data_IF_306179211289
#
_entry.id   IF_306179211289
#
_cell.length_a   1.000
_cell.length_b   1.000
_cell.length_c   1.000
_cell.angle_alpha   90.00
_cell.angle_beta   90.00
_cell.angle_gamma   90.00
#
_symmetry.space_group_name_H-M   'P 1'
#
loop_
_entity.id
_entity.type
_entity.pdbx_description
1 polymer ?
#
# COMPACT_ATOMS: atom_id res chain seq x y z
N UNK A 1 18.21 17.25 -17.17
CA UNK A 1 19.26 15.98 -16.81
C UNK A 1 17.92 14.85 -16.91
N UNK A 2 18.50 13.87 -17.22
CA UNK A 2 17.94 12.81 -17.36
C UNK A 2 17.14 12.32 -15.70
N UNK A 3 15.66 11.67 -15.40
CA UNK A 3 15.13 11.40 -14.32
C UNK A 3 15.95 10.41 -13.20
N UNK A 4 15.74 10.20 -12.34
CA UNK A 4 16.42 8.97 -11.18
C UNK A 4 15.84 7.57 -11.83
N UNK A 5 16.41 6.49 -11.92
CA UNK A 5 16.13 5.13 -11.98
C UNK A 5 15.27 4.39 -10.54
N UNK A 6 14.52 4.29 -10.57
CA UNK A 6 13.62 3.52 -9.48
C UNK A 6 13.63 2.14 -9.39
N UNK A 7 13.93 2.06 -8.02
CA UNK A 7 13.93 0.80 -7.52
C UNK A 7 12.77 0.22 -6.80
N UNK A 8 11.42 -0.36 -6.78
CA UNK A 8 10.56 -0.87 -6.07
C UNK A 8 10.63 -2.50 -5.95
N UNK A 9 10.46 -2.17 -4.55
CA UNK A 9 10.40 -3.76 -3.91
C UNK A 9 8.97 -3.63 -3.65
N UNK A 10 8.42 -5.11 -3.75
CA UNK A 10 7.30 -5.40 -3.65
C UNK A 10 6.52 -4.65 -4.77
N UNK A 11 6.81 -4.91 -6.01
CA UNK A 11 6.13 -4.50 -7.23
C UNK A 11 4.79 -4.94 -7.69
N UNK A 12 4.95 -6.26 -7.41
CA UNK A 12 3.29 -6.88 -7.07
C UNK A 12 2.11 -6.40 -6.20
N UNK A 13 2.69 -6.05 -5.25
CA UNK A 13 1.36 -5.04 -4.23
C UNK A 13 0.77 -4.35 -4.93
N UNK A 14 -0.26 -3.82 -4.65
CA UNK A 14 -1.46 -2.48 -4.91
C UNK A 14 -0.93 -1.67 -5.45
N UNK A 15 -0.09 -1.45 -4.15
CA UNK A 15 0.18 0.16 -3.63
C UNK A 15 1.61 0.17 -4.35
N UNK A 16 2.60 -0.68 -4.76
CA UNK A 16 4.00 -0.53 -5.36
C UNK A 16 3.37 -0.56 -6.94
N UNK A 17 2.51 -1.37 -7.52
CA UNK A 17 2.11 -1.61 -8.82
C UNK A 17 1.11 -0.18 -9.54
N UNK A 18 0.75 0.57 -8.56
CA UNK A 18 -0.22 1.83 -8.94
C UNK A 18 1.00 2.98 -8.80
N UNK A 19 2.05 2.58 -7.99
CA UNK A 19 2.88 3.52 -7.51
C UNK A 19 4.05 3.47 -9.07
N UNK A 20 4.48 2.41 -9.26
CA UNK A 20 4.92 2.07 -10.44
C UNK A 20 4.48 2.25 -12.05
N UNK A 21 3.04 2.04 -12.45
CA UNK A 21 2.45 2.87 -13.02
C UNK A 21 2.56 4.78 -13.04
N UNK A 22 2.63 5.09 -12.02
CA UNK A 22 2.72 6.56 -11.82
C UNK A 22 3.85 6.92 -12.06
N UNK A 23 4.95 6.27 -11.90
CA UNK A 23 6.44 6.59 -11.97
C UNK A 23 6.23 6.23 -13.36
N UNK A 24 6.38 5.24 -14.25
CA UNK A 24 6.56 5.27 -15.76
C UNK A 24 5.72 6.46 -16.22
N UNK A 25 4.65 7.46 -16.09
CA UNK A 25 3.79 7.94 -16.36
C UNK A 25 4.06 9.36 -16.69
N UNK A 26 5.28 9.50 -15.15
CA UNK A 26 6.04 10.80 -15.40
C UNK A 26 7.44 10.70 -15.85
N UNK A 27 7.58 9.17 -16.70
CA UNK A 27 8.72 9.13 -17.66
C UNK A 27 10.06 8.54 -17.15
N UNK A 28 9.84 8.09 -15.01
CA UNK A 28 10.95 7.56 -14.83
C UNK A 28 11.55 6.02 -15.52
N UNK A 29 12.59 5.16 -15.20
CA UNK A 29 12.83 4.02 -15.61
C UNK A 29 12.48 3.09 -14.19
N UNK A 30 11.62 2.21 -14.36
CA UNK A 30 11.58 1.95 -12.92
C UNK A 30 12.22 0.08 -13.07
N UNK A 31 12.90 0.08 -12.04
CA UNK A 31 13.28 -1.84 -11.86
C UNK A 31 11.96 -2.25 -11.15
N UNK A 32 11.33 -3.55 -10.94
CA UNK A 32 10.54 -4.05 -9.39
C UNK A 32 11.16 -5.16 -9.32
N UNK A 33 11.05 -5.65 -8.12
CA UNK A 33 11.01 -6.61 -7.06
C UNK A 33 9.96 -7.08 -6.59
N UNK A 34 9.84 -8.25 -7.04
CA UNK A 34 8.81 -9.30 -5.92
C UNK A 34 9.36 -11.05 -5.68
N UNK A 35 8.37 -11.38 -4.57
CA UNK A 35 9.23 -13.02 -4.07
C UNK A 35 8.55 -14.01 -5.41
N UNK A 36 7.25 -13.54 -5.74
CA UNK A 36 6.73 -14.20 -7.05
C UNK A 36 6.36 -13.80 -8.16
N UNK A 37 5.89 -14.75 -9.10
CA UNK A 37 6.05 -14.02 -10.67
C UNK A 37 5.11 -12.79 -10.55
N UNK A 38 5.45 -11.96 -11.36
CA UNK A 38 4.50 -11.09 -11.69
C UNK A 38 2.49 -11.35 -12.01
N UNK A 39 2.04 -10.64 -11.07
CA UNK A 39 0.44 -11.06 -11.20
C UNK A 39 -0.23 -11.68 -12.25
N UNK A 40 -1.67 -11.74 -12.58
CA UNK A 40 -2.30 -11.49 -13.75
C UNK A 40 -2.35 -10.05 -13.96
N UNK A 41 -2.24 -9.56 -15.32
CA UNK A 41 -2.22 -8.04 -15.48
C UNK A 41 -3.22 -7.36 -15.31
N UNK A 42 -4.68 -8.23 -15.20
CA UNK A 42 -5.32 -7.17 -14.65
C UNK A 42 -5.60 -6.48 -13.33
N UNK A 43 -4.02 -6.95 -12.16
CA UNK A 43 -3.99 -6.32 -11.42
C UNK A 43 -2.89 -5.59 -11.49
N UNK A 44 -2.41 -5.22 -12.43
CA UNK A 44 -0.93 -4.38 -12.54
C UNK A 44 -1.20 -3.14 -13.69
N UNK A 45 -1.48 -2.06 -13.10
CA UNK A 45 -1.88 -0.86 -13.49
C UNK A 45 -0.78 -0.91 -15.01
N UNK A 46 0.59 -0.62 -14.27
CA UNK A 46 1.77 -0.79 -15.31
C UNK A 46 1.08 -1.35 -16.67
N UNK A 47 0.75 -2.45 -16.94
CA UNK A 47 0.93 -3.10 -17.71
C UNK A 47 -0.83 -2.60 -18.61
N UNK A 48 -1.62 -2.00 -18.35
CA UNK A 48 -2.19 -1.03 -18.87
C UNK A 48 -2.08 0.33 -19.71
N UNK A 49 -0.86 0.70 -19.77
CA UNK A 49 -0.10 1.85 -20.29
C UNK A 49 0.12 1.24 -21.80
N UNK A 50 1.20 2.41 -22.21
CA UNK A 50 1.44 2.11 -23.77
C UNK A 50 3.05 1.23 -23.85
N UNK A 51 2.84 0.58 -25.03
CA UNK A 51 4.21 0.10 -24.88
C UNK A 51 5.47 0.99 -24.93
N UNK A 52 5.37 2.16 -25.41
CA UNK A 52 6.42 2.54 -25.06
C UNK A 52 6.83 3.19 -23.51
N UNK A 53 6.00 2.82 -22.62
CA UNK A 53 5.70 2.85 -21.15
C UNK A 53 6.35 1.96 -20.58
N UNK A 54 6.04 0.90 -20.95
CA UNK A 54 6.44 -0.60 -20.85
C UNK A 54 7.94 -1.18 -20.57
N UNK A 55 8.26 -0.57 -22.42
CA UNK A 55 9.65 -0.52 -22.22
C UNK A 55 10.53 -0.03 -20.77
N UNK A 56 9.93 0.90 -20.30
CA UNK A 56 10.90 1.70 -19.21
C UNK A 56 10.67 0.48 -18.00
N UNK A 57 10.19 -0.08 -17.73
CA UNK A 57 9.97 -1.36 -16.71
C UNK A 57 10.56 -2.49 -16.61
N UNK A 58 10.74 -2.81 -15.97
CA UNK A 58 12.20 -4.01 -15.91
C UNK A 58 11.08 -4.75 -14.62
N UNK A 59 10.94 -6.59 -14.67
CA UNK A 59 10.49 -6.78 -13.54
C UNK A 59 11.68 -8.15 -13.44
N UNK A 60 12.39 -8.46 -12.07
CA UNK A 60 12.68 -9.64 -11.13
C UNK A 60 12.32 -9.96 -10.26
N UNK A 61 12.18 -11.60 -10.31
CA UNK A 61 11.74 -12.22 -9.43
C UNK A 61 13.00 -12.57 -8.47
N UNK A 62 12.86 -11.70 -7.24
CA UNK A 62 13.86 -11.83 -6.06
C UNK A 62 12.70 -11.82 -5.04
N UNK A 63 12.94 -12.84 -4.07
CA UNK A 63 12.74 -12.64 -2.51
C UNK A 63 13.28 -11.97 -1.61
N UNK A 64 12.51 -10.70 -0.94
CA UNK A 64 13.51 -9.72 0.17
C UNK A 64 13.93 -10.82 1.23
N UNK A 65 13.15 -11.72 1.50
CA UNK A 65 13.58 -12.65 3.07
C UNK A 65 14.54 -13.37 2.51
N UNK A 66 14.78 -13.93 1.26
CA UNK A 66 15.90 -14.37 0.65
C UNK A 66 17.23 -13.57 0.58
N UNK A 67 17.44 -12.49 -0.36
CA UNK A 67 18.10 -12.09 -1.09
C UNK A 67 17.76 -10.37 -0.91
N UNK A 68 17.90 -10.10 0.15
CA UNK A 68 17.76 -8.75 0.52
C UNK A 68 18.90 -7.97 0.14
N UNK A 69 20.30 -8.55 0.50
CA UNK A 69 21.75 -8.22 0.31
C UNK A 69 21.59 -8.08 -1.38
N UNK A 70 21.27 -9.12 -2.08
CA UNK A 70 21.28 -9.32 -3.49
C UNK A 70 20.84 -7.59 -4.09
N UNK A 71 19.78 -8.06 -3.54
CA UNK A 71 18.77 -6.54 -4.04
C UNK A 71 19.08 -5.21 -3.73
N UNK A 72 20.02 -5.19 -2.17
CA UNK A 72 20.70 -3.93 -2.18
C UNK A 72 22.10 -3.66 -3.11
N UNK A 73 22.73 -4.65 -3.31
CA UNK A 73 24.07 -4.30 -4.34
C UNK A 73 23.97 -4.47 -5.75
N UNK A 74 22.34 -4.49 -6.59
CA UNK A 74 21.70 -5.06 -7.62
C UNK A 74 21.48 -2.98 -7.47
N UNK A 75 20.74 -2.50 -6.53
CA UNK A 75 20.83 -1.23 -6.33
C UNK A 75 21.88 -0.35 -6.91
N UNK A 76 23.00 -0.45 -6.30
CA UNK A 76 24.15 0.28 -6.39
C UNK A 76 24.86 -0.57 -7.75
N UNK A 77 25.09 -1.29 -8.85
CA UNK A 77 25.71 -1.79 -9.52
C UNK A 77 24.49 -1.09 -10.46
N UNK A 78 23.26 -0.76 -10.74
CA UNK A 78 22.46 -0.69 -11.75
C UNK A 78 21.93 1.46 -11.43
N UNK A 79 23.04 1.71 -10.52
CA UNK A 79 22.61 3.16 -10.21
C UNK A 79 21.32 3.29 -9.49
N UNK A 80 20.74 2.24 -9.31
CA UNK A 80 19.27 3.01 -8.63
C UNK A 80 18.79 3.51 -7.51
N UNK A 81 19.35 4.86 -7.85
CA UNK A 81 19.28 6.26 -6.62
C UNK A 81 18.40 5.83 -5.94
N UNK A 82 16.82 6.19 -6.25
CA UNK A 82 15.83 5.72 -5.18
C UNK A 82 15.52 4.44 -5.08
N UNK A 83 15.00 4.67 -3.87
CA UNK A 83 14.69 2.92 -3.55
C UNK A 83 13.10 3.56 -2.82
N UNK A 84 11.63 2.90 -3.90
CA UNK A 84 10.79 2.91 -2.65
C UNK A 84 10.21 1.00 -2.44
N UNK A 85 9.91 0.70 -1.07
CA UNK A 85 9.82 -0.41 -0.84
C UNK A 85 8.28 -0.31 0.21
N UNK A 86 7.64 -1.19 -1.07
CA UNK A 86 6.12 -1.51 -0.78
C UNK A 86 5.91 -2.93 0.21
N UNK A 87 7.22 -3.83 0.27
CA UNK A 87 7.50 -4.93 0.08
C UNK A 87 7.14 -5.01 2.13
N UNK A 88 5.89 -6.11 2.21
CA UNK A 88 5.25 -6.45 3.85
C UNK A 88 4.59 -7.40 3.70
N UNK A 89 4.71 -7.79 4.68
CA UNK A 89 3.59 -9.01 5.33
C UNK A 89 2.46 -8.17 5.76
N UNK A 90 0.86 -7.35 5.26
CA UNK A 90 0.06 -6.79 5.61
C UNK A 90 -1.12 -7.00 6.03
N UNK A 91 -1.26 -8.27 6.27
CA UNK A 91 -2.38 -8.92 6.63
C UNK A 91 -2.55 -8.70 8.33
N UNK A 92 -4.01 -7.97 9.36
CA UNK A 92 -4.13 -7.73 10.40
C UNK A 92 -4.20 -9.17 11.00
N UNK A 93 -5.47 -9.44 10.26
CA UNK A 93 -5.78 -10.85 11.08
C UNK A 93 -5.01 -11.61 11.28
N UNK A 94 -4.68 -11.76 9.96
CA UNK A 94 -3.31 -13.27 9.78
C UNK A 94 -2.03 -13.68 10.83
N UNK A 95 -1.52 -11.40 10.95
CA UNK A 95 -0.60 -11.80 12.05
C UNK A 95 -0.78 -12.56 13.45
N UNK A 96 -1.76 -13.14 13.64
CA UNK A 96 -1.70 -13.79 14.84
C UNK A 96 -2.04 -15.08 14.47
N UNK A 97 -1.55 -15.53 13.64
CA UNK A 97 -1.55 -17.30 13.48
C UNK A 97 -0.04 -17.44 13.37
N UNK A 98 0.33 -16.63 12.57
CA UNK A 98 1.88 -17.00 12.50
C UNK A 98 2.87 -15.71 12.50
N UNK A 99 3.14 -14.90 13.78
CA UNK A 99 3.84 -13.78 13.64
C UNK A 99 4.83 -13.78 13.46
N UNK A 100 5.66 -14.94 13.44
CA UNK A 100 6.88 -14.87 12.81
C UNK A 100 7.14 -14.18 11.55
N UNK A 101 6.41 -14.76 10.53
CA UNK A 101 6.54 -14.59 9.05
C UNK A 101 6.30 -13.09 9.11
N UNK A 102 5.72 -12.07 9.68
CA UNK A 102 5.80 -10.22 9.56
C UNK A 102 6.64 -10.18 10.04
N UNK A 103 7.42 -10.70 11.17
CA UNK A 103 8.61 -9.91 11.61
C UNK A 103 10.19 -10.40 11.27
N UNK A 104 9.98 -11.56 10.33
CA UNK A 104 11.10 -12.56 9.53
C UNK A 104 10.84 -10.95 7.85
N UNK A 105 9.87 -11.05 7.38
CA UNK A 105 9.42 -9.84 6.08
C UNK A 105 9.75 -8.78 6.63
N UNK A 106 8.59 -7.92 7.76
CA UNK A 106 8.91 -6.44 7.90
C UNK A 106 9.65 -6.01 8.73
N UNK A 107 11.04 -6.94 9.73
CA UNK A 107 11.87 -6.63 10.47
C UNK A 107 13.08 -7.01 10.03
N UNK A 108 13.46 -8.60 9.90
CA UNK A 108 15.01 -8.73 9.78
C UNK A 108 15.70 -8.94 8.27
N UNK A 109 14.60 -8.97 7.29
CA UNK A 109 14.80 -8.42 5.59
C UNK A 109 15.00 -7.30 5.30
N UNK A 110 14.36 -6.74 5.88
CA UNK A 110 14.18 -5.11 5.79
C UNK A 110 16.01 -4.73 6.69
N UNK A 111 16.19 -5.06 7.86
CA UNK A 111 17.38 -4.82 8.12
C UNK A 111 18.64 -5.24 7.12
N UNK A 112 18.76 -6.53 6.70
CA UNK A 112 19.48 -6.53 5.71
C UNK A 112 19.69 -6.03 5.03
N UNK A 113 18.71 -5.43 4.36
CA UNK A 113 18.26 -4.56 2.88
C UNK A 113 19.11 -3.23 3.22
N UNK A 114 18.36 -2.66 4.43
CA UNK A 114 19.65 -1.44 4.95
C UNK A 114 20.41 -1.34 5.19
N UNK A 115 21.49 -2.54 6.10
CA UNK A 115 22.82 -2.77 5.92
C UNK A 115 23.52 -2.73 4.32
N UNK A 116 22.92 -3.15 3.38
CA UNK A 116 23.09 -3.32 2.04
C UNK A 116 23.06 -1.61 1.82
N UNK A 117 22.63 -1.19 1.62
CA UNK A 117 22.26 0.12 0.94
C UNK A 117 22.96 1.26 1.95
N UNK A 118 22.78 1.01 3.08
CA UNK A 118 23.78 2.29 3.25
C UNK A 118 25.39 2.20 3.42
N UNK A 119 25.71 1.18 2.66
CA UNK A 119 27.27 1.10 1.85
C UNK A 119 27.27 1.51 1.06
N UNK A 120 26.14 2.25 0.48
CA UNK A 120 26.34 3.32 -1.22
C UNK A 120 25.84 4.38 -0.78
N UNK A 121 27.21 5.56 -1.22
CA UNK A 121 27.09 7.00 -1.03
C UNK A 121 25.85 7.53 -2.50
N UNK A 122 25.87 6.68 -3.15
CA UNK A 122 24.84 6.74 -4.69
C UNK A 122 23.28 6.79 -4.11
N UNK A 123 23.13 5.95 -3.52
CA UNK A 123 21.82 6.27 -2.26
C UNK A 123 21.29 7.56 -2.34
N UNK A 124 20.05 8.25 -3.22
CA UNK A 124 19.65 9.44 -2.38
C UNK A 124 18.19 9.37 -1.92
N UNK A 125 17.51 8.64 -1.59
CA UNK A 125 16.30 8.19 -1.30
C UNK A 125 15.59 7.33 -0.84
N UNK A 126 15.55 6.70 -0.13
CA UNK A 126 14.44 5.34 0.57
C UNK A 126 13.25 5.87 0.77
N UNK A 127 12.34 5.45 0.16
CA UNK A 127 11.19 5.57 0.65
C UNK A 127 10.50 4.06 1.34
N UNK A 128 10.22 3.89 2.82
CA UNK A 128 9.51 3.47 3.52
C UNK A 128 8.18 3.51 3.49
N UNK A 129 7.27 2.45 2.90
CA UNK A 129 5.50 2.58 3.32
C UNK A 129 5.82 1.76 4.02
N UNK A 130 5.16 2.51 5.08
CA UNK A 130 4.55 1.82 6.21
C UNK A 130 3.00 1.95 6.70
N UNK A 131 2.50 2.11 8.14
CA UNK A 131 1.50 2.22 7.94
C UNK A 131 0.97 2.44 9.22
N UNK A 132 -0.34 3.70 10.04
CA UNK A 132 -1.01 4.15 10.50
C UNK A 132 -1.58 3.40 11.97
N UNK A 133 -1.45 2.30 11.57
CA UNK A 133 -1.53 1.05 12.62
C UNK A 133 -0.63 0.77 13.66
N UNK A 134 0.63 1.81 13.77
CA UNK A 134 1.86 2.03 14.75
C UNK A 134 1.66 2.77 15.82
N UNK A 135 0.51 3.30 15.78
CA UNK A 135 -0.24 4.17 16.75
C UNK A 135 -1.60 3.38 17.45
N UNK A 136 -1.89 2.18 17.22
CA UNK A 136 -2.76 1.88 17.61
C UNK A 136 -4.39 2.29 17.64
N UNK A 137 -4.79 1.94 18.83
CA UNK A 137 -6.33 3.17 18.64
C UNK A 137 -5.83 4.64 19.36
N UNK A 138 -6.59 5.61 18.41
CA UNK A 138 -6.25 6.61 18.56
C UNK A 138 -7.63 7.34 18.89
N UNK A 139 -7.62 8.48 19.89
CA UNK A 139 -8.94 9.40 19.45
C UNK A 139 -8.39 10.92 19.01
N UNK A 140 -9.63 11.45 18.41
CA UNK A 140 -8.97 12.05 17.22
C UNK A 140 -8.49 12.23 16.32
N UNK A 141 -8.01 13.25 15.73
CA UNK A 141 -6.69 13.97 14.50
C UNK A 141 -5.03 13.23 15.23
N UNK A 142 -4.63 12.19 14.60
CA UNK A 142 -3.17 11.52 14.27
C UNK A 142 -2.36 12.18 13.68
N UNK A 143 -1.64 12.84 14.03
CA UNK A 143 -0.41 13.70 13.69
C UNK A 143 1.09 12.83 13.19
N UNK A 144 1.77 12.74 12.24
CA UNK A 144 3.40 11.90 12.65
C UNK A 144 4.07 12.00 13.94
N UNK A 145 4.08 12.97 14.84
CA UNK A 145 5.06 13.19 15.61
C UNK A 145 3.68 12.33 16.88
N UNK A 146 3.17 11.62 16.88
CA UNK A 146 2.18 10.67 17.55
C UNK A 146 2.72 9.46 18.12
N UNK A 147 2.82 8.96 19.70
CA UNK A 147 3.80 7.70 19.56
C UNK A 147 2.99 6.64 19.78
N UNK A 148 3.78 5.26 19.26
CA UNK A 148 3.64 4.33 18.84
C UNK A 148 2.60 3.58 19.82
N UNK A 149 2.20 2.36 19.45
CA UNK A 149 1.03 2.07 20.23
C UNK A 149 0.77 0.98 20.00
N UNK A 150 1.31 0.12 19.01
CA UNK A 150 0.69 -0.99 18.37
C UNK A 150 -0.18 -1.67 18.85
N UNK A 151 -0.91 -2.44 18.36
CA UNK A 151 -1.94 -3.42 18.77
C UNK A 151 -2.33 -4.90 18.73
N UNK A 152 -1.14 -5.04 16.94
CA UNK A 152 -1.48 -6.51 16.77
C UNK A 152 0.36 -6.83 16.39
N UNK A 153 0.43 -8.09 16.17
CA UNK A 153 2.12 -8.35 15.69
C UNK A 153 2.14 -7.73 14.33
N UNK A 154 1.32 -7.67 13.48
CA UNK A 154 1.70 -6.29 12.18
C UNK A 154 2.19 -5.11 12.35
N UNK A 155 1.22 -4.52 13.49
CA UNK A 155 1.31 -3.02 13.66
C UNK A 155 2.91 -3.08 14.29
N UNK A 156 3.08 -4.29 15.16
CA UNK A 156 4.21 -4.05 16.63
C UNK A 156 6.12 -4.57 15.41
N UNK A 157 5.31 -5.35 14.30
CA UNK A 157 6.45 -5.72 13.38
C UNK A 157 6.51 -4.06 12.51
N UNK A 158 5.78 -3.63 11.85
CA UNK A 158 6.30 -2.16 11.52
C UNK A 158 6.64 -1.44 12.03
N UNK A 159 6.13 -1.20 13.06
CA UNK A 159 6.92 -0.19 14.11
C UNK A 159 8.09 -0.39 14.51
N UNK A 160 8.64 -1.40 14.99
CA UNK A 160 10.24 -2.15 15.12
C UNK A 160 10.52 -1.75 13.58
N UNK A 161 10.35 -1.80 12.07
CA UNK A 161 11.19 -1.28 11.24
C UNK A 161 11.19 0.32 10.83
N UNK A 162 10.19 0.99 11.27
CA UNK A 162 10.11 2.53 11.27
C UNK A 162 11.22 3.14 12.34
N UNK A 163 11.51 2.28 13.87
CA UNK A 163 12.76 2.74 14.73
C UNK A 163 13.79 2.48 14.30
N UNK A 164 13.98 1.35 13.54
CA UNK A 164 15.15 1.02 13.18
C UNK A 164 15.95 2.00 12.41
N UNK A 165 14.97 2.20 11.49
CA UNK A 165 15.05 3.44 10.65
C UNK A 165 15.74 4.46 10.89
N UNK A 166 14.34 5.30 11.85
CA UNK A 166 14.93 6.27 12.36
C UNK A 166 16.72 6.21 13.47
N UNK A 167 16.83 5.12 13.31
CA UNK A 167 18.55 4.86 13.97
C UNK A 167 19.13 5.16 12.93
N UNK A 168 18.98 4.70 12.01
CA UNK A 168 20.00 4.64 10.34
C UNK A 168 19.91 5.96 10.62
N UNK A 169 19.07 6.83 9.96
CA UNK A 169 18.52 8.28 10.13
C UNK A 169 20.03 9.10 10.89
N UNK A 170 19.62 8.87 11.97
CA UNK A 170 20.33 9.64 12.80
C UNK A 170 21.90 9.07 13.08
N UNK A 171 22.46 7.73 13.00
CA UNK A 171 23.76 7.46 12.81
C UNK A 171 24.47 7.90 11.49
N UNK A 172 23.69 7.89 10.43
CA UNK A 172 24.20 6.94 8.96
C UNK A 172 24.25 8.31 7.89
N UNK A 173 23.10 8.95 8.56
CA UNK A 173 22.47 10.21 7.93
C UNK A 173 21.55 9.18 6.86
N UNK A 174 20.73 8.23 6.98
CA UNK A 174 20.34 7.46 5.43
C UNK A 174 18.79 7.83 5.14
N UNK A 175 18.94 8.23 3.80
CA UNK A 175 18.37 8.80 3.12
C UNK A 175 16.51 8.54 3.53
N UNK A 176 16.09 8.14 4.44
CA UNK A 176 14.92 7.45 4.33
C UNK A 176 13.64 8.40 4.95
N UNK A 177 12.67 8.23 3.98
CA UNK A 177 11.56 9.22 4.01
C UNK A 177 10.01 7.96 4.44
N UNK A 178 8.82 8.82 5.11
CA UNK A 178 8.07 7.31 5.91
C UNK A 178 6.93 7.98 4.72
N UNK A 179 5.77 7.15 4.33
CA UNK A 179 4.19 7.14 4.23
C UNK A 179 3.58 6.09 5.09
N UNK A 180 2.41 7.02 5.79
CA UNK A 180 1.48 6.03 6.29
C UNK A 180 0.17 6.71 6.01
N UNK A 181 -0.47 5.80 5.04
CA UNK A 181 -1.46 6.26 4.35
C UNK A 181 -2.73 5.76 4.91
N UNK A 182 -3.90 6.09 4.88
CA UNK A 182 -5.26 5.65 5.28
C UNK A 182 -5.95 3.97 4.13
N UNK A 183 -6.67 3.67 4.38
CA UNK A 183 -7.18 2.77 3.76
C UNK A 183 -7.20 2.72 2.13
N UNK A 184 -6.33 2.17 1.38
CA UNK A 184 -5.82 2.75 -0.16
C UNK A 184 -6.35 1.55 -0.58
N UNK A 185 -7.36 2.40 -1.68
CA UNK A 185 -8.33 1.45 -2.81
C UNK A 185 -8.46 2.05 -3.93
N UNK A 186 -8.94 1.36 -5.29
CA UNK A 186 -8.79 1.69 -6.64
C UNK A 186 -8.71 0.31 -7.35
N UNK A 187 -8.69 0.11 -8.41
CA UNK A 187 -8.71 -0.63 -9.54
C UNK A 187 -7.25 -0.91 -9.77
N UNK A 188 -7.42 -2.64 -9.87
CA UNK A 188 -6.25 -3.64 -9.77
C UNK A 188 -6.19 -3.92 -8.09
N UNK A 189 -6.97 -3.51 -7.57
CA UNK A 189 -6.67 -4.10 -5.91
C UNK A 189 -7.16 -5.17 -6.14
N UNK A 190 -6.73 -6.16 -5.06
CA UNK A 190 -7.13 -7.83 -5.02
C UNK A 190 -8.64 -7.59 -4.40
N UNK A 191 -9.08 -8.66 -4.54
CA UNK A 191 -10.17 -9.36 -4.68
C UNK A 191 -10.59 -9.81 -3.09
N UNK A 192 -10.09 -9.96 -2.53
CA UNK A 192 -10.23 -10.08 -0.94
C UNK A 192 -10.28 -9.11 -0.10
N UNK A 193 -10.03 -7.39 -0.65
CA UNK A 193 -10.30 -5.99 0.01
C UNK A 193 -11.65 -5.60 -0.83
N UNK A 194 -12.36 -4.81 0.43
CA UNK A 194 -13.38 -4.44 0.90
C UNK A 194 -14.34 -3.72 -0.19
N UNK A 195 -13.52 -2.77 -1.27
CA UNK A 195 -14.17 -1.72 -2.17
C UNK A 195 -14.51 -2.90 -3.48
N UNK A 196 -13.02 -3.76 -3.89
CA UNK A 196 -13.05 -4.35 -4.96
C UNK A 196 -13.89 -6.18 -4.74
N UNK A 197 -13.96 -6.77 -3.53
CA UNK A 197 -14.53 -7.53 -2.97
C UNK A 197 -16.21 -7.20 -2.98
N UNK A 198 -16.82 -6.02 -2.46
CA UNK A 198 -18.15 -5.88 -2.67
C UNK A 198 -18.84 -5.25 -4.38
N UNK A 199 -17.88 -4.71 -4.90
CA UNK A 199 -18.03 -4.72 -6.02
C UNK A 199 -18.33 -6.07 -6.97
N UNK A 200 -17.30 -7.00 -7.08
CA UNK A 200 -17.33 -8.01 -7.74
C UNK A 200 -18.54 -9.04 -6.80
N UNK A 201 -18.53 -9.60 -6.11
CA UNK A 201 -19.85 -9.93 -5.11
C UNK A 201 -20.92 -9.75 -5.54
N UNK A 202 -21.52 -8.46 -5.63
CA UNK A 202 -22.50 -7.66 -5.74
C UNK A 202 -22.46 -8.01 -7.81
N UNK A 203 -21.35 -8.20 -8.54
CA UNK A 203 -22.20 -8.66 -9.52
C UNK A 203 -22.59 -9.77 -10.19
N UNK A 204 -21.71 -11.22 -9.22
CA UNK A 204 -21.93 -12.27 -8.95
C UNK A 204 -22.74 -12.85 -8.53
N UNK A 205 -23.93 -12.12 -7.25
CA UNK A 205 -24.94 -12.31 -6.81
C UNK A 205 -24.61 -13.37 -5.77
N UNK A 206 -23.62 -12.96 -4.88
CA UNK A 206 -22.82 -13.56 -3.91
C UNK A 206 -23.10 -12.98 -2.39
N UNK A 207 -22.82 -13.16 -1.50
CA UNK A 207 -23.40 -12.56 -0.23
C UNK A 207 -21.84 -12.30 0.19
N UNK A 208 -21.55 -10.85 0.62
CA UNK A 208 -20.08 -10.70 1.45
C UNK A 208 -20.34 -10.29 2.63
N UNK A 209 -20.12 -11.43 3.53
CA UNK A 209 -19.65 -11.86 4.79
C UNK A 209 -18.82 -9.71 5.67
N UNK A 210 -19.82 -9.47 6.13
CA UNK A 210 -19.85 -8.19 7.01
C UNK A 210 -19.89 -8.28 8.21
N UNK A 211 -18.38 -8.24 9.38
CA UNK A 211 -18.30 -8.36 10.33
C UNK A 211 -18.60 -7.44 11.23
N UNK A 212 -19.47 -7.73 12.19
CA UNK A 212 -20.04 -6.65 13.39
C UNK A 212 -20.88 -6.01 12.90
N UNK A 213 -21.40 -6.41 11.57
CA UNK A 213 -22.33 -5.23 10.74
C UNK A 213 -21.85 -3.59 10.07
N UNK A 214 -20.33 -3.91 10.09
CA UNK A 214 -19.72 -3.08 9.47
C UNK A 214 -19.58 -1.38 10.09
N UNK A 215 -20.10 -0.98 11.21
CA UNK A 215 -19.77 0.19 11.70
C UNK A 215 -18.65 0.65 11.92
N UNK A 216 -17.59 0.00 11.55
CA UNK A 216 -16.16 0.69 12.00
C UNK A 216 -16.27 2.08 10.97
N UNK A 217 -15.61 2.88 11.19
CA UNK A 217 -15.47 3.70 10.62
C UNK A 217 -14.03 4.52 10.04
N UNK A 218 -13.87 4.19 8.80
CA UNK A 218 -12.26 4.37 7.95
C UNK A 218 -12.54 5.25 7.19
N UNK A 219 -11.05 6.20 6.76
CA UNK A 219 -10.32 6.83 5.64
C UNK A 219 -10.37 5.81 4.52
N UNK A 220 -11.11 6.66 3.35
CA UNK A 220 -10.01 5.87 1.91
C UNK A 220 -9.32 6.84 1.41
N UNK A 221 -8.66 6.25 0.72
CA UNK A 221 -7.65 7.17 -0.29
C UNK A 221 -7.72 6.44 -1.49
N UNK A 222 -7.56 7.30 -2.66
CA UNK A 222 -7.75 6.14 -4.13
C UNK A 222 -6.01 5.88 -3.89
N UNK A 223 -5.55 4.69 -5.00
CA UNK A 223 -4.31 4.14 -5.21
C UNK A 223 -2.88 5.53 -6.23
N UNK A 224 -4.54 6.13 -6.86
CA UNK A 224 -3.30 7.12 -7.56
C UNK A 224 -2.84 8.39 -7.09
N UNK A 225 -3.82 8.77 -5.65
CA UNK A 225 -3.69 9.38 -5.04
C UNK A 225 -2.38 9.59 -4.23
N UNK A 226 -1.75 8.31 -3.69
CA UNK A 226 -0.85 7.72 -2.92
C UNK A 226 0.56 7.49 -3.85
N UNK A 227 0.07 7.04 -4.92
CA UNK A 227 1.04 6.95 -6.17
C UNK A 227 1.82 8.09 -6.01
N UNK A 228 1.07 9.47 -6.51
CA UNK A 228 1.29 10.49 -6.79
C UNK A 228 2.20 11.10 -5.42
N UNK A 229 1.56 11.07 -4.21
CA UNK A 229 1.82 11.56 -3.20
C UNK A 229 3.51 11.28 -2.95
N UNK A 230 3.69 9.52 -3.49
CA UNK A 230 4.58 8.32 -2.84
C UNK A 230 6.22 9.46 -3.71
N UNK A 231 5.96 9.66 -5.23
CA UNK A 231 6.79 10.46 -6.17
C UNK A 231 7.33 11.29 -5.54
N UNK A 232 5.85 12.33 -5.35
CA UNK A 232 6.81 13.56 -4.36
C UNK A 232 7.22 13.63 -3.11
N UNK A 233 6.87 12.55 -2.42
CA UNK A 233 7.82 12.25 -1.17
C UNK A 233 9.29 11.96 -1.93
N UNK A 234 9.94 10.86 -2.52
CA UNK A 234 11.02 10.61 -3.20
C UNK A 234 11.49 11.91 -3.87
N UNK A 235 10.46 12.86 -4.54
CA UNK A 235 11.60 13.71 -5.23
C UNK A 235 11.79 15.15 -4.24
N UNK A 236 11.11 15.15 -2.79
CA UNK A 236 10.81 16.66 -2.38
C UNK A 236 10.72 16.24 -0.87
N UNK A 237 10.49 14.75 -0.41
CA UNK A 237 10.46 14.65 0.87
C UNK A 237 11.81 14.95 1.72
N UNK A 238 11.76 15.07 3.25
CA UNK A 238 12.76 15.68 3.44
C UNK A 238 13.25 14.00 4.65
N UNK A 239 14.37 14.01 4.67
CA UNK A 239 14.54 12.87 5.03
C UNK A 239 14.41 12.51 6.67
N UNK A 240 14.25 11.86 7.12
CA UNK A 240 13.87 11.25 8.59
C UNK A 240 12.18 11.90 8.73
N UNK A 241 11.60 12.02 8.13
CA UNK A 241 10.40 12.68 7.99
C UNK A 241 9.27 11.56 7.70
N UNK A 242 8.26 11.58 8.07
CA UNK A 242 6.84 10.90 8.14
C UNK A 242 6.13 11.75 7.28
N UNK A 243 5.07 11.14 6.29
CA UNK A 243 4.19 11.61 5.77
C UNK A 243 2.69 11.26 5.42
N UNK A 244 1.93 11.68 6.18
CA UNK A 244 0.55 10.66 6.62
C UNK A 244 0.04 11.11 4.65
N UNK A 245 -1.08 10.46 4.38
CA UNK A 245 -1.45 10.23 3.36
C UNK A 245 -3.41 9.90 3.41
N UNK A 246 -3.90 10.84 3.75
CA UNK A 246 -5.59 10.88 4.18
C UNK A 246 -6.47 11.58 3.17
N UNK A 247 -7.56 11.32 3.27
CA UNK A 247 -8.79 11.91 2.93
C UNK A 247 -9.39 12.88 4.20
N UNK A 248 -9.84 13.42 3.88
CA UNK A 248 -11.19 14.29 4.87
C UNK A 248 -12.23 13.45 5.54
N UNK A 249 -12.34 12.71 4.65
CA UNK A 249 -13.85 11.85 4.82
C UNK A 249 -13.85 10.26 5.60
N UNK A 250 -14.44 10.63 6.32
CA UNK A 250 -15.00 9.17 6.77
C UNK A 250 -16.50 8.58 6.46
N UNK A 251 -15.84 7.56 6.29
CA UNK A 251 -17.31 6.41 5.57
C UNK A 251 -17.02 4.91 6.94
N UNK A 252 -18.54 4.91 7.74
CA UNK A 252 -18.31 3.39 8.18
C UNK A 252 -18.74 2.24 6.74
N UNK A 253 -17.66 1.27 6.45
CA UNK A 253 -17.88 0.43 6.03
C UNK A 253 -19.45 -0.23 5.73
N UNK A 254 -20.45 -0.36 6.67
CA UNK A 254 -21.53 -0.76 6.48
C UNK A 254 -22.31 0.20 5.16
N UNK A 255 -22.28 1.69 5.11
CA UNK A 255 -22.38 2.86 4.21
C UNK A 255 -21.43 3.13 2.75
N UNK A 256 -20.38 2.32 3.22
CA UNK A 256 -19.28 1.89 1.64
C UNK A 256 -20.05 0.84 0.94
N UNK A 257 -20.37 -0.38 1.96
CA UNK A 257 -21.24 -1.41 1.02
C UNK A 257 -22.32 -0.96 0.54
N UNK A 258 -23.15 -0.01 1.41
CA UNK A 258 -24.39 0.43 0.82
C UNK A 258 -24.23 1.28 -0.73
N UNK A 259 -23.32 2.10 -0.37
CA UNK A 259 -23.18 2.79 -1.85
C UNK A 259 -22.90 1.56 -2.96
N UNK A 260 -21.76 0.71 -2.69
CA UNK A 260 -21.42 -0.13 -3.94
C UNK A 260 -22.22 -0.81 -4.53
N UNK A 261 -23.64 -1.36 -3.45
CA UNK A 261 -24.64 -1.78 -4.10
C UNK A 261 -25.52 -1.32 -4.68
N UNK A 262 -25.93 0.29 -4.60
CA UNK A 262 -26.42 1.29 -4.90
C UNK A 262 -26.06 0.73 -6.93
N UNK A 263 -24.90 1.62 -6.29
CA UNK A 263 -23.48 1.97 -8.09
C UNK A 263 -23.83 0.85 -8.88
N UNK A 264 -23.99 -0.57 -8.29
CA UNK A 264 -23.93 -1.77 -8.97
C UNK A 264 -25.71 -2.30 -9.34
N UNK A 265 -26.59 -1.93 -9.01
CA UNK A 265 -27.92 -1.66 -9.52
C UNK A 265 -28.41 -3.02 -8.47
N UNK A 266 -27.57 -2.96 -7.42
CA UNK A 266 -28.39 -3.92 -5.84
C UNK A 266 -28.70 -3.26 -4.50
N UNK A 267 -29.19 -3.73 -3.95
CA UNK A 267 -28.94 -3.10 -2.50
C UNK A 267 -28.23 -3.59 -1.20
N UNK A 268 -28.03 -3.21 -0.05
CA UNK A 268 -27.45 -3.58 0.82
C UNK A 268 -27.48 -4.76 1.50
N UNK A 269 -29.03 -4.76 1.42
CA UNK A 269 -29.49 -6.22 2.09
C UNK A 269 -29.46 -7.67 1.02
N UNK A 270 -29.04 -7.33 -0.26
CA UNK A 270 -29.08 -8.21 -0.94
C UNK A 270 -27.09 -8.99 -1.25
N UNK A 271 -26.61 -7.56 -0.86
CA UNK A 271 -25.55 -8.03 -0.95
C UNK A 271 -24.58 -8.19 0.43
N UNK A 272 -24.85 -7.80 1.60
CA UNK A 272 -24.33 -7.86 2.77
C UNK A 272 -25.48 -9.13 3.40
N UNK A 273 -24.28 -10.02 4.22
CA UNK A 273 -24.73 -11.09 5.19
C UNK A 273 -23.65 -10.74 6.62
N UNK A 274 -24.59 -9.98 7.29
CA UNK A 274 -24.41 -9.67 8.86
C UNK A 274 -23.34 -10.84 9.68
N UNK A 275 -22.09 -11.10 9.70
CA UNK A 275 -21.53 -12.10 10.83
C UNK A 275 -21.77 -11.57 12.28
N UNK A 276 -20.98 -12.34 13.42
CA UNK A 276 -20.48 -11.57 14.81
C UNK A 276 -18.93 -10.55 14.28
N UNK A 277 -18.78 -10.33 14.89
CA UNK A 277 -17.85 -9.66 15.15
C UNK A 277 -16.04 -10.04 15.15
N UNK A 278 -15.24 -9.36 15.05
CA UNK A 278 -14.19 -10.10 14.92
C UNK A 278 -13.59 -9.30 16.56
N UNK A 279 -12.33 -9.60 16.97
CA UNK A 279 -11.69 -9.60 18.18
C UNK A 279 -10.62 -8.82 17.27
N UNK A 280 -10.06 -7.41 17.94
CA UNK A 280 -8.97 -6.85 17.76
C UNK A 280 -9.10 -5.54 16.63
N UNK A 281 -10.00 -4.83 16.58
CA UNK A 281 -10.27 -3.93 15.94
C UNK A 281 -9.76 -2.38 16.35
N UNK A 282 -9.00 -1.78 15.72
CA UNK A 282 -8.62 -0.58 16.68
C UNK A 282 -10.02 0.12 16.13
N UNK A 283 -9.83 1.37 16.84
CA UNK A 283 -10.86 2.46 16.94
C UNK A 283 -10.33 3.45 15.99
N UNK A 284 -11.39 4.12 15.08
CA UNK A 284 -11.37 4.83 13.97
C UNK A 284 -9.98 6.04 14.15
N UNK A 285 -8.82 5.91 13.30
CA UNK A 285 -7.60 6.85 13.39
C UNK A 285 -7.71 7.75 12.33
N UNK A 286 -8.03 9.30 12.40
CA UNK A 286 -8.47 10.17 11.55
C UNK A 286 -6.77 11.04 11.42
N UNK A 287 -6.17 10.48 10.16
CA UNK A 287 -4.67 11.18 9.91
C UNK A 287 -4.79 12.81 9.16
N UNK A 288 -3.33 13.56 10.09
CA UNK A 288 -3.48 14.60 9.70
C UNK A 288 -2.13 14.53 8.46
N UNK A 289 -3.42 15.10 7.02
CA UNK A 289 -1.92 15.65 6.14
C UNK A 289 -1.59 16.72 5.83
N UNK A 290 -1.62 17.37 6.90
CA UNK A 290 -1.49 19.02 6.58
C UNK A 290 0.03 19.08 5.96
N UNK A 291 1.36 18.09 6.98
CA UNK A 291 2.55 18.28 6.26
C UNK A 291 2.77 17.73 4.75
N UNK A 292 1.90 16.88 4.04
CA UNK A 292 2.19 16.08 2.91
C UNK A 292 1.62 17.67 1.85
N UNK A 293 0.50 18.35 2.23
CA UNK A 293 -0.44 19.44 1.71
C UNK A 293 0.82 20.56 1.48
N UNK A 294 1.53 20.54 2.65
CA UNK A 294 2.48 21.69 2.87
C UNK A 294 3.55 21.83 2.24
N UNK A 295 4.51 21.05 2.54
CA UNK A 295 5.60 20.58 1.84
C UNK A 295 6.09 19.97 0.53
N UNK A 296 4.96 19.19 0.07
CA UNK A 296 4.84 18.58 -1.00
C UNK A 296 3.87 18.97 -2.09
N UNK A 297 2.63 20.45 -1.79
CA UNK A 297 1.89 20.48 -2.73
C UNK A 297 1.19 19.48 -2.93
N UNK A 298 0.55 18.69 -2.54
CA UNK A 298 0.17 17.23 -2.35
C UNK A 298 -0.86 17.79 -1.64
N UNK A 299 -2.10 17.17 -2.58
CA UNK A 299 -3.74 16.39 -2.03
C UNK A 299 -4.72 15.70 -3.05
N UNK A 300 -5.28 14.81 -1.59
CA UNK A 300 -5.96 13.66 -2.52
C UNK A 300 -6.92 14.54 -3.49
N UNK A 301 -6.56 14.15 -5.08
CA UNK A 301 -7.24 14.52 -6.29
C UNK A 301 -8.64 13.48 -6.21
N UNK A 302 -8.59 12.42 -5.91
CA UNK A 302 -9.86 11.16 -6.00
C UNK A 302 -10.78 11.08 -5.35
N UNK A 303 -12.08 11.84 -5.38
CA UNK A 303 -12.86 11.44 -4.13
C UNK A 303 -13.72 10.24 -4.47
N UNK A 304 -14.51 9.92 -3.31
CA UNK A 304 -14.89 8.35 -2.86
C UNK A 304 -15.73 7.40 -4.17
N UNK A 305 -16.27 8.55 -4.35
CA UNK A 305 -17.30 8.42 -5.68
C UNK A 305 -17.10 8.12 -6.75
N UNK A 306 -16.16 8.63 -7.10
CA UNK A 306 -15.41 8.88 -8.30
C UNK A 306 -14.55 7.33 -8.31
N UNK A 307 -13.74 7.02 -6.91
CA UNK A 307 -12.86 6.16 -7.14
C UNK A 307 -13.71 4.91 -7.13
N UNK A 308 -14.69 5.10 -6.66
CA UNK A 308 -15.17 3.40 -6.26
C UNK A 308 -15.88 3.02 -7.52
N UNK A 309 -16.72 4.52 -8.59
CA UNK A 309 -16.86 4.05 -9.73
C UNK A 309 -16.20 3.49 -10.76
N UNK A 310 -14.61 4.11 -10.79
CA UNK A 310 -13.72 3.43 -11.37
C UNK A 310 -13.16 2.22 -11.10
N UNK A 311 -13.85 1.51 -9.65
CA UNK A 311 -13.30 -0.03 -9.43
C UNK A 311 -14.40 -0.73 -10.10
N UNK A 312 -15.90 -0.24 -9.73
CA UNK A 312 -17.28 -0.96 -10.38
C UNK A 312 -16.85 -1.13 -12.21
N UNK A 313 -16.54 -0.04 -13.00
CA UNK A 313 -15.75 0.15 -14.08
C UNK A 313 -14.72 -0.87 -14.46
N UNK A 314 -13.57 -0.95 -13.71
CA UNK A 314 -12.94 -1.84 -13.76
C UNK A 314 -13.06 -3.39 -13.82
N UNK A 315 -13.96 -3.61 -12.95
CA UNK A 315 -14.29 -5.12 -12.63
C UNK A 315 -15.34 -5.25 -13.41
N UNK A 316 -16.59 -4.82 -13.85
CA UNK A 316 -17.03 -4.80 -15.02
C UNK A 316 -16.42 -4.90 -16.77
N UNK A 317 -15.23 -4.05 -16.92
CA UNK A 317 -14.49 -3.91 -17.73
C UNK A 317 -13.56 -5.63 -17.87
N UNK A 318 -13.55 -6.28 -16.70
CA UNK A 318 -12.83 -7.52 -16.29
C UNK A 318 -13.15 -8.70 -15.97
N UNK A 319 -14.80 -8.31 -15.89
CA UNK A 319 -15.52 -9.72 -15.20
C UNK A 319 -15.07 -10.99 -15.06
N UNK A 320 -14.83 -11.33 -16.51
CA UNK A 320 -15.04 -12.91 -17.03
C UNK A 320 -13.12 -13.13 -16.21
N UNK A 321 -12.27 -12.56 -16.67
CA UNK A 321 -11.72 -12.78 -15.34
C UNK A 321 -11.55 -13.08 -14.26
N UNK A 322 -11.67 -11.90 -13.79
CA UNK A 322 -11.77 -11.55 -12.30
C UNK A 322 -12.59 -12.79 -11.54
N UNK A 323 -13.88 -12.72 -11.74
CA UNK A 323 -14.60 -14.69 -11.75
C UNK A 323 -14.21 -15.60 -11.57
N UNK A 324 -12.48 -15.97 -12.11
CA UNK A 324 -12.33 -17.01 -11.92
C UNK A 324 -10.92 -17.14 -11.38
N UNK A 325 -10.63 -16.09 -10.58
CA UNK A 325 -9.46 -15.59 -9.63
C UNK A 325 -9.98 -15.73 -8.35
N UNK A 326 -8.81 -15.93 -7.22
CA UNK A 326 -8.78 -15.93 -5.80
C UNK A 326 -9.56 -14.81 -5.46
N UNK A 327 -10.46 -14.69 -4.83
CA UNK A 327 -11.48 -13.20 -3.55
C UNK A 327 -11.51 -13.40 -2.11
N UNK A 328 -10.66 -14.65 -2.38
CA UNK A 328 -9.70 -14.31 -0.36
C UNK A 328 -8.00 -14.60 -0.65
N UNK A 329 -7.90 -14.33 0.82
CA UNK A 329 -6.69 -14.27 0.61
C UNK A 329 -5.78 -15.37 1.03
N UNK A 330 -4.94 -15.53 0.49
CA UNK A 330 -3.69 -16.63 0.52
C UNK A 330 -2.41 -16.53 0.99
N UNK A 331 -2.34 -16.69 1.94
CA UNK A 331 -1.30 -16.40 2.68
C UNK A 331 -0.11 -16.94 2.18
N UNK A 332 1.26 -16.43 2.34
CA UNK A 332 2.53 -16.99 1.44
C UNK A 332 3.59 -16.79 2.91
N UNK A 333 4.52 -17.54 3.20
CA UNK A 333 5.30 -17.18 4.53
C UNK A 333 6.24 -15.63 4.22
#
# INVERSE_FOLDING_TARGET
MSRPKILVIGSNSYTGAAFIDHALSEGHEVVGVSRSDELNPVFLPYHWGSAERQKKFSFLRMDLNEKAEEIGRMAREQNLAWVANFAAQSMVAESWLTPVHWYQTNVVANVRLHEELRKWDGLKKYLHVTTPEVYGSCSGVVREDAPFNPSTPYAASRAACDLHLMTFFKRYNFPVVFTRAANVYGPGQQLYRIVPRAALFSRLQKKLPLHGGGHSTRAFIHGKDVAAASLAILDRGQSGQVYHLSTDRFIAIRDLVAMIAQKTGSSFEKLAEVTEDRPGKDAAYLLDSTRAKQELSWAPAVDLEAGVDSVIRWIDQNLATLRTLPDHYIHKP
#
